data_IF_264313492971
#
_entry.id   IF_264313492971
#
_cell.length_a   1.000
_cell.length_b   1.000
_cell.length_c   1.000
_cell.angle_alpha   90.00
_cell.angle_beta   90.00
_cell.angle_gamma   90.00
#
_symmetry.space_group_name_H-M   'P 1'
#
loop_
_entity.id
_entity.type
_entity.pdbx_description
1 polymer ?
#
# COMPACT_ATOMS: atom_id res chain seq x y z
N UNK A 1 43.08 13.35 14.92
CA UNK A 1 41.48 14.17 14.20
C UNK A 1 40.47 14.47 15.80
N UNK A 2 39.89 15.69 16.05
CA UNK A 2 38.97 15.22 17.14
C UNK A 2 37.51 14.46 17.01
N UNK A 3 37.48 13.67 17.41
CA UNK A 3 35.98 12.81 17.89
C UNK A 3 35.24 14.10 18.23
N UNK A 4 34.10 14.71 17.15
CA UNK A 4 32.82 15.59 17.70
C UNK A 4 31.86 14.77 18.27
N UNK A 5 31.90 14.35 19.87
CA UNK A 5 30.74 13.78 20.58
C UNK A 5 29.87 15.18 20.44
N UNK A 6 28.77 15.17 19.64
CA UNK A 6 27.57 15.67 20.10
C UNK A 6 27.34 15.78 21.26
N UNK A 7 27.13 16.89 22.04
CA UNK A 7 26.58 17.51 23.12
C UNK A 7 25.36 16.89 23.66
N UNK A 8 25.42 17.01 24.97
CA UNK A 8 24.04 16.70 25.66
C UNK A 8 22.60 17.49 25.15
N UNK A 9 23.34 18.54 25.01
CA UNK A 9 22.41 19.77 24.66
C UNK A 9 21.66 20.16 23.23
N UNK A 10 22.52 19.36 22.71
CA UNK A 10 22.04 19.75 21.09
C UNK A 10 21.43 18.11 20.79
N UNK A 11 21.68 16.73 21.35
CA UNK A 11 20.43 15.70 21.34
C UNK A 11 19.00 16.16 21.72
N UNK A 12 18.95 17.23 22.76
CA UNK A 12 17.74 17.36 23.44
C UNK A 12 16.72 18.59 22.53
N UNK A 13 17.56 19.35 21.70
CA UNK A 13 17.16 20.03 20.67
C UNK A 13 17.19 19.41 19.85
N UNK A 14 17.48 18.57 18.99
CA UNK A 14 17.08 17.32 18.10
C UNK A 14 15.43 16.89 18.33
N UNK A 15 15.50 16.57 19.99
CA UNK A 15 14.48 15.19 20.09
C UNK A 15 13.54 16.45 20.06
N UNK A 16 13.42 18.05 20.89
CA UNK A 16 12.42 18.92 20.93
C UNK A 16 11.57 19.38 19.41
N UNK A 17 12.70 19.37 18.60
CA UNK A 17 12.42 19.77 17.11
C UNK A 17 11.87 18.51 16.34
N UNK A 18 11.92 17.03 16.91
CA UNK A 18 11.09 15.96 16.15
C UNK A 18 9.46 15.77 17.14
N UNK A 19 10.10 16.14 18.43
CA UNK A 19 8.46 16.41 19.52
C UNK A 19 7.31 17.06 19.11
N UNK A 20 8.16 18.30 18.41
CA UNK A 20 7.69 19.82 17.89
C UNK A 20 6.86 19.71 16.56
N UNK A 21 7.98 18.37 15.70
CA UNK A 21 6.70 18.29 14.10
C UNK A 21 6.11 17.40 14.46
N UNK A 22 6.13 16.09 15.11
CA UNK A 22 4.98 15.34 15.71
C UNK A 22 4.31 16.36 16.27
N UNK A 23 4.21 16.63 17.37
CA UNK A 23 3.01 17.63 18.35
C UNK A 23 1.91 18.54 16.64
N UNK A 24 2.80 19.54 16.52
CA UNK A 24 2.58 20.04 15.34
C UNK A 24 1.73 19.52 14.22
N UNK A 25 1.77 18.31 13.85
CA UNK A 25 0.76 17.66 12.73
C UNK A 25 0.06 16.73 13.75
N UNK A 26 0.24 16.91 14.84
CA UNK A 26 -0.89 16.57 15.58
C UNK A 26 -2.05 17.39 16.41
N UNK A 27 -1.24 19.06 15.94
CA UNK A 27 -2.10 19.85 16.70
C UNK A 27 -3.40 20.31 16.22
N UNK A 28 -4.23 19.24 16.18
CA UNK A 28 -5.66 19.53 15.90
C UNK A 28 -6.63 19.34 17.35
N UNK A 29 -6.91 20.60 18.55
CA UNK A 29 -7.32 20.42 19.74
C UNK A 29 -7.12 19.69 20.60
N UNK A 30 -5.74 20.68 21.55
CA UNK A 30 -5.54 19.87 22.76
C UNK A 30 -6.23 21.42 23.36
N UNK A 31 -7.51 20.57 24.43
CA UNK A 31 -8.35 21.75 24.82
C UNK A 31 -8.47 20.88 26.53
N UNK A 32 -8.08 21.47 28.03
CA UNK A 32 -8.18 20.67 29.06
C UNK A 32 -9.48 20.05 29.28
N UNK A 33 -9.32 18.70 29.72
CA UNK A 33 -9.96 17.26 30.06
C UNK A 33 -11.22 17.77 30.85
N UNK A 34 -12.74 18.44 30.43
CA UNK A 34 -13.41 18.23 31.72
C UNK A 34 -14.57 17.44 31.56
N UNK A 35 -14.74 17.05 32.58
CA UNK A 35 -15.53 15.42 32.58
C UNK A 35 -17.17 15.48 31.71
N UNK A 36 -17.23 14.01 31.08
CA UNK A 36 -18.12 13.63 29.95
C UNK A 36 -18.21 14.42 28.51
N UNK A 37 -17.47 13.81 27.69
CA UNK A 37 -17.83 14.26 26.46
C UNK A 37 -19.05 13.87 25.74
N UNK A 38 -20.27 13.93 26.31
CA UNK A 38 -21.35 13.69 25.14
C UNK A 38 -22.37 14.39 25.66
N UNK A 39 -22.67 15.61 24.81
CA UNK A 39 -23.75 16.59 24.83
C UNK A 39 -24.48 16.81 23.91
N UNK A 40 -25.82 17.49 24.11
CA UNK A 40 -27.14 16.49 23.16
C UNK A 40 -27.16 16.87 21.60
N UNK A 41 -26.42 16.90 21.21
CA UNK A 41 -26.35 17.23 19.42
C UNK A 41 -26.08 15.48 19.17
N UNK A 42 -27.26 15.28 17.89
CA UNK A 42 -27.54 13.79 17.33
C UNK A 42 -26.42 13.43 16.98
N UNK A 43 -25.55 13.98 16.32
CA UNK A 43 -24.49 13.51 15.15
C UNK A 43 -23.48 13.35 16.47
N UNK A 44 -23.14 14.08 17.64
CA UNK A 44 -22.36 13.60 19.17
C UNK A 44 -23.01 12.45 19.55
N UNK A 45 -24.05 12.25 19.53
CA UNK A 45 -24.98 11.19 20.30
C UNK A 45 -24.70 9.78 19.94
N UNK A 46 -24.38 9.96 18.59
CA UNK A 46 -24.39 8.49 17.47
C UNK A 46 -22.69 8.44 17.65
N UNK A 47 -22.19 9.32 17.50
CA UNK A 47 -20.10 9.12 17.79
C UNK A 47 -19.81 8.69 18.92
N UNK A 48 -20.62 9.28 20.09
CA UNK A 48 -20.40 8.48 21.78
C UNK A 48 -20.45 7.66 21.88
N UNK A 49 -21.75 7.07 21.63
CA UNK A 49 -22.21 5.72 21.47
C UNK A 49 -21.41 4.61 20.80
N UNK A 50 -20.99 5.16 19.90
CA UNK A 50 -20.11 4.40 18.59
C UNK A 50 -18.41 4.27 19.31
N UNK A 51 -18.05 5.22 19.92
CA UNK A 51 -16.43 5.54 20.46
C UNK A 51 -16.50 4.59 22.24
N UNK A 52 -17.66 4.82 22.43
CA UNK A 52 -17.94 4.27 23.79
C UNK A 52 -17.38 2.31 23.71
N UNK A 53 -17.32 1.63 22.61
CA UNK A 53 -17.45 0.69 22.17
C UNK A 53 -15.59 0.58 21.93
N UNK A 54 -14.57 1.15 21.62
CA UNK A 54 -13.82 1.19 20.98
C UNK A 54 -12.37 1.08 22.87
N UNK A 55 -10.73 0.32 22.56
CA UNK A 55 -10.67 0.89 23.15
C UNK A 55 -9.66 2.08 23.69
N UNK A 56 -9.68 3.22 23.10
CA UNK A 56 -9.58 4.43 23.12
C UNK A 56 -10.53 5.17 23.10
N UNK A 57 -11.41 5.24 23.84
CA UNK A 57 -12.62 5.89 23.52
C UNK A 57 -12.60 7.79 23.61
N UNK A 58 -12.15 7.92 24.30
CA UNK A 58 -11.77 9.66 24.24
C UNK A 58 -10.98 10.14 22.79
N UNK A 59 -9.86 9.44 22.24
CA UNK A 59 -8.95 9.21 21.00
C UNK A 59 -10.13 8.94 19.99
N UNK A 60 -10.46 8.31 20.21
CA UNK A 60 -12.01 7.83 18.86
C UNK A 60 -12.79 9.07 19.09
N UNK A 61 -13.38 10.06 20.12
CA UNK A 61 -14.49 11.20 19.83
C UNK A 61 -13.64 12.59 19.40
N UNK A 62 -12.54 12.36 19.97
CA UNK A 62 -11.79 13.87 19.93
C UNK A 62 -11.55 13.84 18.01
N UNK A 63 -10.72 12.64 17.57
CA UNK A 63 -10.47 12.53 15.96
C UNK A 63 -11.64 12.22 15.05
N UNK A 64 -12.56 12.42 15.55
CA UNK A 64 -13.59 11.96 14.94
C UNK A 64 -14.60 12.91 14.88
N UNK A 65 -14.81 13.90 15.82
CA UNK A 65 -16.12 15.04 16.03
C UNK A 65 -15.62 16.07 14.57
N UNK A 66 -14.78 16.26 14.35
CA UNK A 66 -14.72 17.44 13.07
C UNK A 66 -15.31 16.83 12.04
N UNK A 67 -15.26 15.49 11.65
CA UNK A 67 -16.07 14.95 10.54
C UNK A 67 -17.46 13.91 11.16
N UNK A 68 -18.25 14.20 12.47
CA UNK A 68 -19.27 14.23 12.67
C UNK A 68 -20.63 14.27 11.87
N UNK A 69 -20.36 15.37 10.77
CA UNK A 69 -21.60 15.80 9.82
C UNK A 69 -21.10 14.72 8.85
N UNK A 70 -20.48 14.43 8.39
CA UNK A 70 -20.09 13.48 7.08
C UNK A 70 -20.78 12.06 7.36
N UNK A 71 -20.79 11.41 8.79
CA UNK A 71 -21.32 10.23 9.10
C UNK A 71 -22.65 10.19 8.54
N UNK A 72 -23.76 11.37 9.06
CA UNK A 72 -25.14 10.58 9.34
C UNK A 72 -25.48 9.65 9.78
N UNK A 73 -25.25 9.08 11.09
CA UNK A 73 -25.19 7.97 11.56
C UNK A 73 -24.97 6.28 10.74
N UNK A 74 -24.20 6.49 9.94
CA UNK A 74 -23.70 5.23 9.65
C UNK A 74 -22.52 4.85 9.70
N UNK A 75 -22.74 3.37 10.49
CA UNK A 75 -21.41 2.63 10.76
C UNK A 75 -20.07 2.58 9.69
N UNK A 76 -20.42 3.00 8.77
CA UNK A 76 -19.97 2.30 7.16
C UNK A 76 -18.76 3.81 7.56
N UNK A 77 -19.37 5.07 6.99
CA UNK A 77 -19.11 5.73 6.99
C UNK A 77 -18.11 6.35 8.64
N UNK A 78 -18.36 6.45 9.16
CA UNK A 78 -17.81 6.48 10.80
C UNK A 78 -16.68 5.46 10.91
N UNK A 79 -16.51 4.32 10.71
CA UNK A 79 -15.35 3.62 10.38
C UNK A 79 -14.50 3.81 9.12
N UNK A 80 -14.68 4.03 7.81
CA UNK A 80 -14.26 4.69 6.78
C UNK A 80 -13.21 5.85 7.65
N UNK A 81 -13.97 6.54 7.79
CA UNK A 81 -12.90 8.03 8.80
C UNK A 81 -12.08 7.82 9.60
N UNK A 82 -12.78 6.55 10.53
CA UNK A 82 -11.26 6.27 11.32
C UNK A 82 -10.27 5.49 10.80
N UNK A 83 -10.42 4.76 9.75
CA UNK A 83 -9.68 4.52 8.72
C UNK A 83 -8.60 5.40 7.93
N UNK A 84 -9.61 6.61 7.58
CA UNK A 84 -9.20 7.67 7.01
C UNK A 84 -7.92 8.37 8.07
N UNK A 85 -8.52 8.73 8.72
CA UNK A 85 -7.61 9.34 10.30
C UNK A 85 -6.81 8.80 10.87
N UNK A 86 -6.21 7.32 10.97
CA UNK A 86 -5.54 6.27 11.16
C UNK A 86 -4.65 6.07 10.12
N UNK A 87 -4.55 6.38 8.69
CA UNK A 87 -3.75 6.17 7.73
C UNK A 87 -3.31 7.73 7.40
N UNK A 88 -3.80 9.12 8.01
CA UNK A 88 -3.10 10.35 8.03
C UNK A 88 -2.11 10.31 8.89
N UNK A 89 -2.48 9.66 10.26
CA UNK A 89 -1.87 9.92 11.36
C UNK A 89 -0.60 8.72 10.84
N UNK A 90 -0.61 8.15 10.63
CA UNK A 90 0.66 7.14 10.13
C UNK A 90 1.45 7.41 9.15
N UNK A 91 0.84 7.95 8.07
CA UNK A 91 1.82 8.84 6.73
C UNK A 91 2.51 10.17 7.45
N UNK A 92 2.16 10.77 8.95
CA UNK A 92 2.47 11.87 9.38
C UNK A 92 3.67 10.97 10.21
N UNK A 93 3.60 9.86 10.88
CA UNK A 93 4.96 9.47 11.85
C UNK A 93 5.59 9.09 10.61
N UNK A 94 5.22 8.02 9.65
CA UNK A 94 6.33 8.00 8.47
C UNK A 94 7.27 9.09 8.10
N UNK A 95 6.66 10.06 7.82
CA UNK A 95 7.33 10.69 7.36
C UNK A 95 8.06 12.09 8.32
N UNK A 96 7.88 11.89 9.84
CA UNK A 96 8.52 12.10 10.75
C UNK A 96 10.05 11.69 10.54
N UNK A 97 10.06 9.88 10.51
CA UNK A 97 10.77 9.19 10.60
C UNK A 97 11.46 9.55 9.84
N UNK A 98 11.37 9.38 8.37
CA UNK A 98 12.25 9.83 7.16
C UNK A 98 12.78 11.05 7.13
N UNK A 99 12.43 11.91 7.77
CA UNK A 99 13.11 13.24 8.16
C UNK A 99 13.89 13.05 9.33
N UNK A 100 14.05 12.28 10.12
CA UNK A 100 15.06 12.11 11.15
C UNK A 100 16.37 11.12 10.46
N UNK A 101 16.11 10.35 9.59
CA UNK A 101 17.07 9.87 8.88
C UNK A 101 17.81 10.52 7.80
N UNK A 102 17.31 11.31 6.93
CA UNK A 102 17.63 11.84 6.26
C UNK A 102 18.11 13.17 6.23
N UNK A 103 17.62 14.28 7.32
CA UNK A 103 18.27 15.68 7.81
C UNK A 103 18.62 16.82 7.06
N UNK A 104 17.99 17.19 6.37
CA UNK A 104 18.19 18.46 5.51
C UNK A 104 19.85 18.94 5.84
N UNK A 105 20.73 19.12 4.96
CA UNK A 105 22.17 19.33 5.83
C UNK A 105 22.73 20.82 5.94
N UNK A 106 21.69 21.78 6.34
CA UNK A 106 21.77 22.75 7.22
C UNK A 106 21.75 23.31 8.35
N UNK A 107 21.96 22.31 9.00
CA UNK A 107 22.44 22.63 10.92
C UNK A 107 23.00 21.18 11.12
N UNK A 108 24.25 21.68 11.46
CA UNK A 108 25.42 20.36 11.36
C UNK A 108 24.79 19.12 11.58
N UNK A 109 25.42 18.22 10.90
CA UNK A 109 25.27 16.78 10.61
C UNK A 109 25.12 16.34 12.08
N UNK A 110 24.01 15.93 12.44
CA UNK A 110 23.84 14.86 13.37
C UNK A 110 23.84 13.29 12.84
N UNK A 111 25.05 12.90 13.48
CA UNK A 111 25.15 11.50 13.39
C UNK A 111 24.13 10.48 13.78
N UNK A 112 22.94 10.00 13.65
CA UNK A 112 22.37 8.89 14.21
C UNK A 112 22.76 7.98 14.39
N UNK A 113 23.28 7.35 14.98
CA UNK A 113 24.05 5.92 15.42
C UNK A 113 24.01 5.05 14.22
N UNK A 114 24.72 4.76 13.17
CA UNK A 114 24.42 3.60 11.93
C UNK A 114 23.02 2.93 12.29
N UNK A 115 23.15 2.39 13.66
CA UNK A 115 22.10 0.93 14.36
C UNK A 115 20.81 1.76 14.50
N UNK A 116 20.87 2.95 15.30
CA UNK A 116 19.71 3.65 15.26
C UNK A 116 19.33 3.87 13.74
N UNK A 117 20.20 4.37 12.86
CA UNK A 117 19.24 4.62 11.52
C UNK A 117 18.54 3.62 10.59
N UNK A 118 19.64 2.39 10.92
CA UNK A 118 18.73 1.04 10.43
C UNK A 118 17.58 0.80 10.97
N UNK A 119 17.51 0.96 12.29
CA UNK A 119 15.81 0.54 12.78
C UNK A 119 14.89 1.78 12.70
N UNK A 120 15.02 3.19 12.93
CA UNK A 120 14.57 3.97 12.12
C UNK A 120 14.12 3.93 10.62
N UNK A 121 14.93 3.29 9.63
CA UNK A 121 14.34 3.19 8.47
C UNK A 121 13.46 2.03 7.95
N UNK A 122 13.81 0.72 9.51
CA UNK A 122 12.82 -0.24 9.52
C UNK A 122 11.54 0.34 9.99
N UNK A 123 11.18 1.02 10.66
CA UNK A 123 10.39 1.70 11.55
C UNK A 123 9.56 2.45 10.15
N UNK A 124 10.30 2.93 9.56
CA UNK A 124 9.21 3.80 8.03
C UNK A 124 9.19 2.88 7.20
N UNK A 125 9.49 1.60 6.80
CA UNK A 125 9.02 0.16 6.32
C UNK A 125 7.60 0.29 6.83
N UNK A 126 7.59 -0.55 8.10
CA UNK A 126 7.01 -0.78 8.97
C UNK A 126 5.37 0.30 9.15
N UNK A 127 5.64 1.56 9.30
CA UNK A 127 4.70 2.17 9.28
C UNK A 127 3.91 2.70 8.03
N UNK A 128 4.60 2.99 7.22
CA UNK A 128 4.48 3.62 5.78
C UNK A 128 3.25 2.01 5.55
N UNK A 129 4.36 0.80 5.89
CA UNK A 129 3.25 -0.40 4.94
C UNK A 129 1.92 -0.65 5.89
N UNK A 130 1.82 0.03 7.20
CA UNK A 130 0.46 0.38 7.79
C UNK A 130 -0.42 1.00 7.72
N UNK A 131 0.18 2.53 7.10
CA UNK A 131 -0.61 3.20 6.67
C UNK A 131 -1.54 3.04 5.29
N UNK A 132 -1.01 2.03 4.28
CA UNK A 132 -1.16 1.66 2.90
C UNK A 132 -2.48 0.64 3.28
N UNK A 133 -2.05 -0.33 4.68
CA UNK A 133 -2.72 -0.74 4.80
C UNK A 133 -4.24 -0.28 5.49
N UNK A 134 -4.23 0.67 5.82
CA UNK A 134 -5.19 1.44 6.69
C UNK A 134 -6.23 2.17 5.60
N UNK A 135 -5.19 2.85 4.55
CA UNK A 135 -5.72 3.46 3.48
C UNK A 135 -6.89 2.03 3.11
N UNK A 136 -6.63 0.81 2.34
CA UNK A 136 -7.16 -0.13 1.67
C UNK A 136 -8.35 -0.35 2.74
N UNK A 137 -8.35 -0.36 4.05
CA UNK A 137 -9.80 -0.41 4.28
C UNK A 137 -10.35 0.50 4.60
N UNK A 138 -10.07 1.69 4.70
CA UNK A 138 -11.12 2.60 4.20
C UNK A 138 -11.28 2.97 2.52
N UNK A 139 -10.62 2.20 1.85
CA UNK A 139 -11.16 2.26 0.40
C UNK A 139 -12.41 1.30 0.05
N UNK A 140 -12.17 -0.15 0.75
CA UNK A 140 -13.23 -1.25 0.97
C UNK A 140 -14.13 -0.78 1.28
N UNK A 141 -14.22 0.00 2.76
CA UNK A 141 -15.53 0.71 3.40
C UNK A 141 -16.23 1.62 2.21
N UNK A 142 -15.79 2.09 1.53
CA UNK A 142 -15.99 3.42 0.39
C UNK A 142 -17.09 2.65 -0.21
N UNK A 143 -16.47 1.66 -0.73
CA UNK A 143 -16.81 0.44 -2.07
C UNK A 143 -18.42 0.22 -1.16
N UNK A 144 -18.47 -0.16 -0.35
CA UNK A 144 -19.39 -0.38 0.63
C UNK A 144 -20.44 0.74 0.80
N UNK A 145 -20.20 1.96 0.81
CA UNK A 145 -20.90 3.01 1.32
C UNK A 145 -21.88 3.57 -0.39
N UNK A 146 -20.89 3.40 -1.06
CA UNK A 146 -21.31 3.71 -3.02
C UNK A 146 -22.25 2.63 -2.95
N UNK A 147 -21.92 1.00 -2.72
CA UNK A 147 -23.26 -0.17 -3.25
C UNK A 147 -24.28 0.06 -2.64
N UNK A 148 -24.35 0.61 -1.60
CA UNK A 148 -25.34 0.78 -0.85
C UNK A 148 -26.62 2.11 -1.35
N UNK A 149 -25.84 2.98 -1.86
CA UNK A 149 -26.20 3.76 -2.81
C UNK A 149 -26.46 3.69 -3.64
N UNK A 150 -25.70 2.77 -4.70
CA UNK A 150 -26.48 2.54 -5.91
C UNK A 150 -27.86 1.19 -5.77
N UNK A 151 -27.83 0.55 -4.72
CA UNK A 151 -29.07 -0.63 -4.20
C UNK A 151 -28.60 -2.08 -4.65
N UNK A 152 -27.28 -1.91 -5.32
CA UNK A 152 -27.02 -3.15 -5.87
C UNK A 152 -25.64 -3.93 -5.21
N UNK A 153 -25.93 -3.87 -3.91
CA UNK A 153 -24.39 -4.75 -2.99
C UNK A 153 -25.20 -5.90 -2.05
N UNK A 154 -24.77 -7.30 -3.37
CA UNK A 154 -25.02 -8.32 -2.46
C UNK A 154 -24.78 -8.35 -1.21
N UNK A 155 -24.99 -9.07 -0.06
CA UNK A 155 -24.19 -9.19 1.36
C UNK A 155 -23.52 -10.08 1.60
N UNK A 156 -23.37 -11.05 0.53
CA UNK A 156 -21.96 -11.63 -0.42
C UNK A 156 -20.96 -10.60 -0.10
N UNK A 157 -20.87 -9.94 -1.25
CA UNK A 157 -20.07 -8.74 -1.35
C UNK A 157 -19.49 -7.76 -0.08
N UNK A 158 -20.65 -7.68 0.47
CA UNK A 158 -20.61 -6.24 1.67
C UNK A 158 -20.01 -6.92 2.84
N UNK A 159 -20.05 -8.45 3.38
CA UNK A 159 -19.35 -9.03 3.97
C UNK A 159 -17.84 -9.35 3.45
N UNK A 160 -17.53 -9.52 2.80
CA UNK A 160 -16.22 -9.84 2.16
C UNK A 160 -15.45 -8.46 2.53
N UNK A 161 -16.10 -7.05 1.74
CA UNK A 161 -15.54 -5.78 1.99
C UNK A 161 -14.46 -5.78 3.41
N UNK A 162 -16.50 -6.00 4.42
CA UNK A 162 -16.01 -5.91 5.72
C UNK A 162 -14.90 -6.70 6.74
N UNK A 163 -14.68 -7.51 5.70
CA UNK A 163 -13.43 -8.82 6.28
C UNK A 163 -12.54 -8.14 5.62
N UNK A 164 -12.28 -7.73 5.04
CA UNK A 164 -11.07 -7.34 4.15
C UNK A 164 -10.75 -6.17 4.91
N UNK A 165 -11.32 -4.82 4.93
CA UNK A 165 -11.19 -3.56 6.33
C UNK A 165 -10.61 -4.37 7.61
N UNK A 166 -11.33 -5.68 8.18
CA UNK A 166 -10.64 -5.85 9.36
C UNK A 166 -9.28 -6.19 9.37
N UNK A 167 -8.88 -7.09 7.84
CA UNK A 167 -8.00 -7.81 8.10
C UNK A 167 -6.70 -7.50 7.81
N UNK A 168 -6.87 -5.99 7.22
CA UNK A 168 -5.58 -4.65 6.95
C UNK A 168 -5.82 -4.01 7.87
N UNK A 169 -6.61 -3.86 8.70
CA UNK A 169 -6.04 -2.64 10.14
C UNK A 169 -5.58 -3.84 10.96
N UNK A 170 -5.90 -4.73 11.59
CA UNK A 170 -5.14 -6.03 12.38
C UNK A 170 -3.68 -5.72 11.55
N UNK A 171 -3.89 -6.48 10.11
CA UNK A 171 -2.23 -5.98 9.89
C UNK A 171 -1.41 -4.53 10.25
N UNK A 172 -1.86 -3.43 10.16
CA UNK A 172 -1.68 -2.09 10.25
C UNK A 172 -1.14 -2.23 11.56
N UNK A 173 -1.81 -2.45 12.84
CA UNK A 173 -1.68 -2.85 14.08
C UNK A 173 -0.23 -3.31 14.45
N UNK A 174 -0.18 -4.54 13.58
CA UNK A 174 0.84 -5.65 13.95
C UNK A 174 2.33 -5.08 13.25
N UNK A 175 1.69 -4.32 12.17
CA UNK A 175 3.01 -3.67 12.17
C UNK A 175 3.46 -2.39 12.72
N UNK A 176 2.68 -1.53 13.07
CA UNK A 176 3.05 -0.77 14.06
C UNK A 176 3.76 -0.98 15.60
N UNK A 177 3.17 -2.34 15.62
CA UNK A 177 3.57 -3.08 16.99
C UNK A 177 4.98 -3.30 16.56
N UNK A 178 5.07 -3.64 15.47
CA UNK A 178 6.48 -4.49 15.03
C UNK A 178 7.95 -2.96 15.43
N UNK A 179 6.89 -2.02 14.67
CA UNK A 179 8.12 -0.83 14.97
C UNK A 179 8.51 -0.60 16.27
N UNK A 180 7.10 -0.45 16.99
CA UNK A 180 7.59 0.21 18.41
C UNK A 180 8.37 -0.97 19.52
N UNK A 181 8.41 -2.30 19.50
CA UNK A 181 9.02 -3.28 19.47
C UNK A 181 10.60 -4.13 19.65
N UNK A 182 10.89 -2.92 17.76
CA UNK A 182 12.04 -2.43 17.43
C UNK A 182 12.96 -1.81 18.26
N UNK A 183 12.59 -1.06 19.16
CA UNK A 183 13.28 0.11 19.99
C UNK A 183 12.93 0.04 21.67
N UNK A 184 12.23 -1.60 21.69
CA UNK A 184 11.56 -2.02 23.60
C UNK A 184 13.16 -2.09 24.08
N UNK A 185 14.07 -2.70 23.65
CA UNK A 185 15.65 -3.08 24.33
C UNK A 185 16.27 -1.76 24.32
N UNK A 186 15.30 -1.21 24.78
CA UNK A 186 16.89 0.41 24.91
C UNK A 186 17.59 0.76 25.87
N UNK A 187 18.25 -0.27 26.34
CA UNK A 187 18.83 0.03 27.84
C UNK A 187 20.11 1.23 28.22
N UNK A 188 19.82 2.27 28.59
CA UNK A 188 21.36 3.22 28.96
C UNK A 188 21.74 3.78 28.20
N UNK A 189 21.46 3.58 26.60
CA UNK A 189 22.81 4.80 25.73
C UNK A 189 22.62 5.90 25.77
N UNK A 190 23.10 6.55 25.34
CA UNK A 190 22.99 8.28 24.68
C UNK A 190 22.11 8.21 23.88
N UNK A 191 21.40 7.01 23.02
CA UNK A 191 20.67 7.45 22.03
C UNK A 191 18.99 6.75 22.71
N UNK A 192 19.11 6.16 23.91
CA UNK A 192 17.76 5.66 24.34
C UNK A 192 16.41 7.33 24.30
N UNK A 193 16.97 8.21 24.55
CA UNK A 193 15.75 9.21 23.99
C UNK A 193 15.00 9.25 22.66
N UNK A 194 15.67 8.99 21.54
CA UNK A 194 15.25 9.05 20.39
C UNK A 194 14.04 7.76 20.28
N UNK A 195 14.74 6.31 20.77
CA UNK A 195 14.02 5.17 20.88
C UNK A 195 12.49 5.16 21.66
N UNK A 196 12.64 5.49 22.92
CA UNK A 196 11.70 6.37 23.69
C UNK A 196 10.92 7.23 22.80
N UNK A 197 10.95 8.21 22.12
CA UNK A 197 10.28 8.95 21.65
C UNK A 197 9.49 8.29 20.18
N UNK A 198 10.19 7.43 19.31
CA UNK A 198 9.60 6.68 18.26
C UNK A 198 8.78 5.56 18.92
N UNK A 199 8.96 4.62 20.15
CA UNK A 199 8.04 4.09 20.23
C UNK A 199 6.96 4.65 20.76
N UNK A 200 7.05 5.90 21.53
CA UNK A 200 5.92 6.28 22.39
C UNK A 200 4.93 6.66 20.72
N UNK A 201 5.44 7.71 19.75
CA UNK A 201 4.56 7.74 18.57
C UNK A 201 4.62 6.92 18.06
N UNK A 202 4.64 5.46 18.04
CA UNK A 202 4.33 4.35 17.78
C UNK A 202 2.96 3.91 18.38
N UNK A 203 3.02 4.20 19.53
CA UNK A 203 1.96 3.44 20.87
C UNK A 203 0.89 4.73 20.81
N UNK A 204 1.25 6.09 20.46
CA UNK A 204 0.14 6.77 19.90
C UNK A 204 -0.43 6.43 18.85
N UNK A 205 -0.17 6.06 17.43
CA UNK A 205 -0.81 5.86 16.43
C UNK A 205 -1.27 4.61 16.07
N UNK A 206 -1.04 3.71 16.95
CA UNK A 206 -1.78 2.44 17.44
C UNK A 206 -3.24 2.57 18.01
N UNK A 207 -3.56 3.68 18.64
CA UNK A 207 -4.33 4.02 19.44
C UNK A 207 -5.77 4.39 18.09
N UNK A 208 -5.39 5.00 17.06
CA UNK A 208 -6.19 5.49 16.16
C UNK A 208 -6.51 4.09 15.33
N UNK A 209 -5.80 3.33 14.75
CA UNK A 209 -5.77 2.09 13.67
C UNK A 209 -6.42 0.97 15.18
N UNK A 210 -6.46 0.89 16.09
CA UNK A 210 -7.19 -0.02 17.44
C UNK A 210 -8.73 0.43 17.32
N UNK A 211 -8.90 1.63 16.97
CA UNK A 211 -9.73 2.20 16.78
C UNK A 211 -10.75 2.13 15.88
N UNK A 212 -10.20 2.63 15.00
CA UNK A 212 -10.75 2.04 13.55
C UNK A 212 -10.60 0.37 13.18
N UNK A 213 -9.92 -0.38 13.79
CA UNK A 213 -10.29 -2.08 13.81
C UNK A 213 -12.05 -2.09 14.71
N UNK A 214 -11.63 -1.59 16.06
CA UNK A 214 -13.13 -1.62 16.55
C UNK A 214 -14.35 -1.07 15.91
N UNK A 215 -14.15 0.37 15.37
CA UNK A 215 -15.60 0.65 14.48
C UNK A 215 -15.82 -0.34 13.41
N UNK A 216 -14.85 -0.74 12.77
CA UNK A 216 -15.27 -1.50 11.65
C UNK A 216 -16.02 -3.16 12.48
N UNK A 217 -15.32 -3.81 13.51
CA UNK A 217 -15.77 -5.04 14.08
C UNK A 217 -17.34 -5.14 14.41
N UNK A 218 -17.52 -3.48 14.73
CA UNK A 218 -19.21 -3.12 15.19
C UNK A 218 -19.84 -2.91 13.61
N UNK A 219 -19.53 -2.98 13.22
CA UNK A 219 -20.20 -2.96 11.57
C UNK A 219 -21.55 -4.58 12.03
N UNK A 220 -22.60 -4.65 11.86
CA UNK A 220 -23.64 -5.63 11.80
C UNK A 220 -23.65 -6.24 10.84
N UNK A 221 -23.53 -7.36 10.68
CA UNK A 221 -23.61 -7.83 9.36
C UNK A 221 -25.37 -8.06 9.03
N UNK A 222 -26.10 -8.43 10.06
CA UNK A 222 -27.61 -8.30 10.03
C UNK A 222 -28.06 -7.25 9.25
N UNK A 223 -27.30 -5.87 9.95
CA UNK A 223 -28.26 -4.21 8.92
C UNK A 223 -27.77 -4.64 7.49
N UNK A 224 -27.43 -5.62 6.48
CA UNK A 224 -27.34 -5.55 5.00
C UNK A 224 -28.42 -6.01 4.32
N UNK A 225 -29.36 -7.02 5.15
CA UNK A 225 -30.58 -8.06 4.52
C UNK A 225 -31.59 -7.64 5.08
N UNK A 226 -31.91 -6.32 5.71
CA UNK A 226 -32.84 -5.38 5.76
C UNK A 226 -33.67 -4.85 4.62
N UNK A 227 -32.64 -4.11 3.96
CA UNK A 227 -32.68 -3.13 3.38
C UNK A 227 -34.04 -3.60 1.70
N UNK A 228 -33.47 -4.99 1.40
CA UNK A 228 -34.28 -5.78 0.37
C UNK A 228 -35.64 -6.14 0.40
N UNK A 229 -36.59 -5.97 1.90
CA UNK A 229 -37.98 -6.46 2.13
C UNK A 229 -39.19 -5.50 2.73
N UNK A 230 -38.88 -4.54 1.84
CA UNK A 230 -40.44 -4.12 1.49
C UNK A 230 -41.26 -3.85 0.42
N UNK A 231 -41.32 -4.68 -0.45
CA UNK A 231 -42.41 -4.81 -1.61
C UNK A 231 -42.64 -5.98 -2.17
N UNK A 232 -44.17 -6.30 -2.62
CA UNK A 232 -44.77 -7.94 -2.08
C UNK A 232 -44.59 -8.72 -3.29
N UNK A 233 -44.70 -9.83 -2.75
CA UNK A 233 -45.72 -11.08 -3.34
C UNK A 233 -45.14 -12.13 -4.20
N UNK A 234 -45.50 -13.17 -4.00
CA UNK A 234 -46.08 -14.19 -5.22
C UNK A 234 -44.68 -14.97 -6.46
N UNK A 235 -43.84 -15.71 -5.67
CA UNK A 235 -43.63 -17.22 -5.53
C UNK A 235 -43.76 -17.66 -7.04
N UNK A 236 -42.61 -18.90 -7.43
CA UNK A 236 -42.60 -20.07 -8.15
C UNK A 236 -41.23 -20.79 -7.52
N UNK A 237 -41.34 -21.57 -7.95
CA UNK A 237 -40.53 -23.30 -7.62
C UNK A 237 -39.90 -23.61 -8.75
N UNK A 238 -38.33 -24.07 -8.51
CA UNK A 238 -37.82 -25.28 -9.18
C UNK A 238 -36.15 -25.31 -8.75
N UNK A 239 -36.27 -26.16 -8.07
CA UNK A 239 -35.38 -27.68 -8.23
C UNK A 239 -34.26 -27.34 -8.41
N UNK A 240 -33.12 -27.99 -7.81
CA UNK A 240 -31.54 -28.01 -8.75
C UNK A 240 -32.03 -29.88 -9.25
N UNK A 241 -30.73 -29.90 -10.04
CA UNK A 241 -30.20 -30.97 -10.61
C UNK A 241 -28.91 -30.47 -10.82
N UNK A 242 -27.88 -31.23 -10.38
CA UNK A 242 -26.49 -31.17 -10.88
C UNK A 242 -25.86 -32.19 -11.78
N UNK A 243 -24.61 -31.96 -12.24
CA UNK A 243 -24.28 -33.25 -12.64
C UNK A 243 -22.42 -33.17 -13.03
N UNK A 244 -22.06 -34.57 -12.49
CA UNK A 244 -20.32 -34.18 -12.59
C UNK A 244 -19.67 -35.03 -13.91
N UNK A 245 -18.94 -35.18 -14.18
CA UNK A 245 -18.56 -35.73 -15.58
C UNK A 245 -17.88 -35.13 -16.48
N UNK A 246 -16.96 -35.29 -17.55
CA UNK A 246 -15.99 -36.10 -17.40
C UNK A 246 -14.66 -35.59 -18.02
N UNK A 247 -13.63 -36.15 -17.66
CA UNK A 247 -12.51 -35.96 -18.65
C UNK A 247 -12.22 -37.05 -19.65
N UNK A 248 -11.55 -36.67 -20.79
CA UNK A 248 -11.50 -37.61 -22.04
C UNK A 248 -10.30 -36.92 -22.32
N UNK A 249 -9.21 -38.22 -23.21
CA UNK A 249 -7.78 -37.95 -23.54
C UNK A 249 -7.87 -37.94 -24.77
N UNK A 250 -7.24 -37.57 -25.66
CA UNK A 250 -6.72 -38.22 -26.91
C UNK A 250 -5.36 -38.59 -27.61
N UNK A 251 -5.22 -39.62 -27.84
CA UNK A 251 -3.94 -39.92 -27.96
C UNK A 251 -3.49 -40.49 -29.37
N UNK A 252 -1.95 -39.98 -30.18
CA UNK A 252 -1.47 -40.54 -31.67
C UNK A 252 -2.22 -39.65 -32.53
N UNK A 253 -1.66 -39.56 -33.57
CA UNK A 253 -0.15 -40.93 -34.64
C UNK A 253 0.59 -39.60 -35.66
N UNK A 254 1.49 -40.11 -36.35
CA UNK A 254 2.80 -40.46 -36.20
C UNK A 254 3.40 -39.94 -37.24
N UNK A 255 5.44 -40.18 -37.03
CA UNK A 255 6.36 -40.34 -37.84
C UNK A 255 6.32 -38.91 -38.79
N UNK A 256 7.58 -38.63 -39.36
CA UNK A 256 8.73 -39.91 -39.54
C UNK A 256 9.98 -39.30 -40.02
N UNK A 257 11.02 -39.67 -40.19
CA UNK A 257 12.53 -39.46 -41.15
C UNK A 257 13.33 -38.64 -40.67
N UNK A 258 14.40 -39.21 -40.33
CA UNK A 258 15.56 -38.16 -39.95
C UNK A 258 16.20 -38.84 -41.43
N UNK A 259 17.21 -37.47 -41.73
CA UNK A 259 17.71 -37.47 -42.98
C UNK A 259 19.60 -36.66 -42.43
N UNK A 260 20.95 -37.52 -42.78
CA UNK A 260 21.86 -36.49 -42.49
C UNK A 260 22.77 -35.87 -43.41
N UNK A 261 23.51 -34.81 -43.04
CA UNK A 261 24.88 -34.02 -43.52
C UNK A 261 24.63 -32.71 -42.83
N UNK A 262 25.42 -31.92 -42.99
CA UNK A 262 26.83 -32.09 -43.22
C UNK A 262 27.66 -30.93 -43.12
N UNK A 263 28.71 -30.50 -42.73
CA UNK A 263 29.46 -29.16 -42.26
C UNK A 263 28.52 -27.86 -42.34
N UNK A 264 29.24 -26.86 -41.72
CA UNK A 264 30.54 -26.81 -41.41
C UNK A 264 30.59 -25.73 -39.69
N UNK A 265 31.61 -26.35 -39.09
CA UNK A 265 31.69 -25.74 -37.66
C UNK A 265 32.75 -24.09 -37.80
N UNK A 266 31.92 -23.64 -38.42
CA UNK A 266 32.84 -22.33 -37.80
C UNK A 266 33.10 -21.58 -36.46
N UNK A 267 34.52 -21.77 -35.98
CA UNK A 267 35.07 -21.81 -34.64
C UNK A 267 34.83 -19.98 -34.55
N UNK A 268 33.88 -19.58 -34.76
CA UNK A 268 33.48 -18.40 -33.69
C UNK A 268 34.40 -17.74 -32.76
N UNK A 269 35.76 -16.84 -32.87
CA UNK A 269 36.31 -16.58 -31.82
C UNK A 269 35.62 -16.10 -30.77
N UNK A 270 35.28 -16.81 -29.42
CA UNK A 270 34.29 -16.37 -28.53
C UNK A 270 35.06 -15.15 -27.46
N UNK A 271 34.66 -13.95 -28.25
CA UNK A 271 34.83 -13.17 -27.84
C UNK A 271 34.25 -13.36 -26.47
N UNK A 272 35.14 -13.18 -24.93
CA UNK A 272 33.88 -12.75 -23.90
C UNK A 272 32.98 -11.54 -23.74
N UNK A 273 31.61 -12.31 -23.20
CA UNK A 273 30.67 -11.24 -23.54
C UNK A 273 31.14 -10.01 -22.30
N UNK A 274 31.05 -8.78 -22.92
CA UNK A 274 31.18 -7.84 -22.13
C UNK A 274 30.14 -7.64 -21.26
N UNK A 275 30.47 -7.35 -19.99
CA UNK A 275 29.18 -7.21 -18.88
C UNK A 275 28.02 -6.71 -19.53
N UNK A 276 28.21 -5.52 -20.24
CA UNK A 276 27.17 -4.73 -21.20
C UNK A 276 25.93 -6.16 -22.20
N UNK A 277 26.61 -6.96 -22.27
CA UNK A 277 26.10 -7.90 -23.36
C UNK A 277 25.77 -8.90 -22.60
N UNK A 278 26.24 -9.06 -21.73
CA UNK A 278 25.79 -10.41 -20.68
C UNK A 278 24.59 -9.91 -19.75
N UNK A 279 24.23 -8.72 -19.42
CA UNK A 279 23.29 -8.10 -18.51
C UNK A 279 22.17 -7.79 -19.82
N UNK A 280 22.36 -7.46 -20.80
CA UNK A 280 21.40 -7.41 -21.80
C UNK A 280 20.78 -8.64 -22.27
N UNK A 281 21.42 -9.55 -22.45
CA UNK A 281 21.12 -11.36 -22.49
C UNK A 281 20.64 -11.60 -21.66
N UNK A 282 20.80 -11.21 -20.40
CA UNK A 282 19.64 -11.74 -19.21
C UNK A 282 18.58 -10.61 -19.19
N UNK A 283 18.29 -9.75 -19.34
CA UNK A 283 16.85 -8.84 -19.53
C UNK A 283 16.49 -8.85 -20.59
N UNK A 284 16.77 -9.47 -21.84
CA UNK A 284 15.85 -10.36 -22.96
C UNK A 284 15.45 -11.74 -22.60
N UNK A 285 15.89 -12.56 -21.72
CA UNK A 285 15.87 -13.89 -21.00
C UNK A 285 14.46 -13.82 -20.14
N UNK A 286 14.88 -12.78 -19.79
CA UNK A 286 13.67 -12.36 -18.16
C UNK A 286 12.48 -11.61 -18.01
N UNK A 287 12.63 -10.79 -19.91
CA UNK A 287 11.45 -10.01 -19.89
C UNK A 287 10.73 -10.84 -21.12
N UNK A 288 11.24 -12.05 -21.73
CA UNK A 288 10.08 -13.12 -22.37
C UNK A 288 9.19 -13.58 -21.44
N UNK A 289 9.68 -13.82 -20.72
CA UNK A 289 8.53 -14.42 -19.54
C UNK A 289 7.77 -13.92 -19.18
N UNK A 290 7.59 -12.28 -19.18
CA UNK A 290 6.93 -11.04 -18.80
C UNK A 290 5.28 -10.83 -19.49
N UNK A 291 4.00 -10.85 -19.47
CA UNK A 291 3.27 -10.37 -20.14
C UNK A 291 3.42 -9.42 -20.89
N UNK A 292 4.59 -8.72 -21.17
CA UNK A 292 4.66 -7.87 -21.52
C UNK A 292 6.03 -7.13 -22.09
N UNK A 293 7.09 -7.99 -22.84
CA UNK A 293 8.31 -8.45 -23.14
C UNK A 293 8.85 -7.05 -23.74
N UNK A 294 8.28 -6.35 -24.71
CA UNK A 294 8.51 -5.42 -25.13
C UNK A 294 8.67 -4.03 -24.29
N UNK A 295 7.67 -3.72 -23.49
CA UNK A 295 8.13 -2.83 -22.74
C UNK A 295 8.62 -3.10 -21.45
N UNK A 296 8.82 -4.66 -20.83
CA UNK A 296 9.87 -4.99 -19.97
C UNK A 296 11.21 -4.56 -20.33
N UNK A 297 11.36 -5.11 -21.80
CA UNK A 297 13.01 -4.48 -22.26
C UNK A 297 13.36 -3.29 -22.21
N UNK A 298 12.22 -2.45 -22.52
CA UNK A 298 12.61 -0.99 -23.35
C UNK A 298 12.21 -0.45 -21.85
N UNK A 299 11.72 -0.30 -21.06
CA UNK A 299 11.53 0.35 -19.61
C UNK A 299 12.67 -0.24 -18.83
N UNK A 300 13.84 -0.99 -18.82
CA UNK A 300 14.64 -1.69 -17.55
C UNK A 300 15.88 -1.45 -18.67
N UNK A 301 16.43 -1.42 -19.67
CA UNK A 301 17.40 -1.88 -20.99
C UNK A 301 18.34 -0.41 -20.19
N UNK A 302 18.05 1.06 -19.52
CA UNK A 302 18.39 2.21 -19.55
C UNK A 302 19.46 1.53 -18.14
N UNK A 303 18.47 0.24 -17.02
CA UNK A 303 19.06 0.13 -15.63
C UNK A 303 20.32 -0.89 -16.12
N UNK A 304 20.74 -1.46 -16.82
CA UNK A 304 21.60 -2.83 -17.26
C UNK A 304 22.60 -3.00 -16.79
N UNK A 305 23.15 -1.50 -16.59
CA UNK A 305 24.91 -1.68 -15.61
C UNK A 305 24.63 -1.43 -14.08
N UNK A 306 22.98 -1.49 -13.69
CA UNK A 306 23.07 -1.56 -12.22
C UNK A 306 22.35 -2.48 -11.76
N UNK A 307 21.64 -3.52 -12.76
CA UNK A 307 21.18 -4.75 -12.16
C UNK A 307 22.45 -6.03 -12.79
N UNK A 308 23.27 -5.92 -13.64
CA UNK A 308 24.10 -6.70 -14.28
C UNK A 308 22.88 -7.93 -14.90
N UNK A 309 23.47 -9.02 -13.82
CA UNK A 309 22.69 -10.35 -14.06
C UNK A 309 21.87 -11.03 -12.61
N UNK A 310 21.95 -9.60 -12.13
CA UNK A 310 20.80 -10.26 -10.44
C UNK A 310 19.59 -10.08 -10.46
N UNK A 311 18.45 -10.93 -10.24
CA UNK A 311 17.49 -11.45 -10.40
C UNK A 311 16.80 -10.51 -9.46
N UNK A 312 17.87 -9.81 -8.42
CA UNK A 312 16.83 -9.07 -7.26
C UNK A 312 16.87 -7.56 -7.76
N UNK A 313 17.86 -7.33 -8.08
CA UNK A 313 18.44 -6.02 -9.09
C UNK A 313 17.28 -5.53 -9.95
N UNK A 314 16.99 -6.72 -10.64
CA UNK A 314 16.65 -6.44 -11.93
C UNK A 314 14.59 -6.26 -11.21
N UNK A 315 14.25 -6.87 -10.49
CA UNK A 315 13.16 -6.88 -9.58
C UNK A 315 13.07 -5.26 -9.15
N UNK A 316 14.27 -4.98 -8.33
CA UNK A 316 14.17 -3.38 -7.52
C UNK A 316 13.97 -2.32 -8.63
N UNK A 317 14.82 -2.69 -9.51
CA UNK A 317 14.54 -1.41 -10.60
C UNK A 317 13.16 -1.59 -11.64
N UNK A 318 12.43 -2.24 -11.80
CA UNK A 318 11.10 -2.93 -12.21
C UNK A 318 10.30 -2.23 -10.97
N UNK A 319 10.34 -2.00 -9.86
CA UNK A 319 9.38 -1.86 -8.67
C UNK A 319 9.51 -0.37 -8.78
N UNK A 320 10.90 0.34 -9.00
CA UNK A 320 11.18 1.59 -9.03
C UNK A 320 10.85 2.08 -10.47
N UNK A 321 10.67 1.59 -11.62
CA UNK A 321 10.13 1.92 -12.43
C UNK A 321 8.40 2.34 -12.42
N UNK A 322 7.76 1.07 -12.24
CA UNK A 322 6.69 1.01 -11.71
C UNK A 322 5.97 1.92 -10.76
N UNK A 323 6.88 2.52 -10.07
CA UNK A 323 6.32 3.53 -8.64
C UNK A 323 6.87 4.56 -9.27
N UNK A 324 7.63 4.92 -10.14
CA UNK A 324 7.77 6.67 -11.01
C UNK A 324 7.07 6.63 -11.91
N UNK A 325 6.27 5.40 -12.80
CA UNK A 325 5.35 6.08 -13.64
C UNK A 325 3.98 6.13 -13.14
N UNK A 326 3.58 5.45 -12.27
CA UNK A 326 2.25 5.46 -11.17
C UNK A 326 2.63 6.80 -10.30
N UNK A 327 3.53 7.60 -10.04
CA UNK A 327 3.60 9.18 -9.84
C UNK A 327 3.34 10.14 -10.52
N UNK A 328 3.79 9.47 -11.78
CA UNK A 328 3.42 10.51 -13.50
C UNK A 328 2.59 10.90 -13.56
N UNK A 329 1.58 9.35 -13.09
CA UNK A 329 0.57 9.45 -14.06
C UNK A 329 -0.78 9.97 -12.38
N UNK A 330 -0.36 10.11 -11.33
CA UNK A 330 -0.98 10.66 -10.33
C UNK A 330 -0.86 12.21 -10.35
N UNK A 331 -0.03 12.82 -10.68
CA UNK A 331 0.55 13.81 -11.17
C UNK A 331 -0.44 14.70 -12.55
N UNK A 332 -0.39 13.84 -13.71
CA UNK A 332 -1.19 13.87 -14.28
C UNK A 332 -2.78 13.86 -14.71
N UNK A 333 -3.48 13.21 -13.11
CA UNK A 333 -4.29 13.22 -12.69
C UNK A 333 -5.07 14.27 -11.91
N UNK A 334 -3.88 15.02 -11.42
CA UNK A 334 -3.57 16.38 -10.38
C UNK A 334 -4.02 17.39 -11.60
N UNK A 335 -3.57 17.35 -13.24
CA UNK A 335 -3.92 18.20 -13.97
C UNK A 335 -4.88 18.03 -14.65
N UNK A 336 -5.78 17.14 -14.77
CA UNK A 336 -6.96 17.21 -15.14
C UNK A 336 -7.92 17.61 -14.09
N UNK A 337 -8.02 17.55 -12.85
CA UNK A 337 -8.18 17.91 -11.87
C UNK A 337 -8.32 19.57 -11.90
N UNK A 338 -7.32 20.44 -11.97
CA UNK A 338 -6.57 21.26 -12.47
C UNK A 338 -8.05 21.83 -13.55
N UNK A 339 -7.70 21.51 -14.74
CA UNK A 339 -8.36 21.88 -15.87
C UNK A 339 -9.98 22.08 -15.29
N UNK A 340 -10.17 21.02 -14.45
CA UNK A 340 -12.03 20.65 -13.57
C UNK A 340 -12.44 20.34 -15.46
N UNK A 341 -13.83 19.91 -14.64
CA UNK A 341 -14.88 19.17 -15.36
C UNK A 341 -16.65 19.46 -14.71
N UNK A 342 -16.98 17.93 -15.03
CA UNK A 342 -18.72 17.80 -14.81
C UNK A 342 -18.16 17.41 -13.17
N UNK A 343 -18.88 17.89 -11.98
CA UNK A 343 -18.47 17.45 -11.09
C UNK A 343 -18.36 16.06 -10.63
N UNK A 344 -19.29 14.94 -11.09
CA UNK A 344 -19.15 13.51 -11.36
C UNK A 344 -17.73 13.11 -11.72
N UNK A 345 -17.15 13.55 -12.61
CA UNK A 345 -15.92 13.69 -13.06
C UNK A 345 -14.90 13.72 -12.33
N UNK A 346 -15.01 15.08 -11.94
CA UNK A 346 -13.87 15.59 -10.61
C UNK A 346 -14.01 14.96 -9.64
N UNK A 347 -15.10 14.35 -9.15
CA UNK A 347 -15.53 13.37 -8.13
C UNK A 347 -14.33 11.71 -8.64
N UNK A 348 -14.84 11.25 -9.41
CA UNK A 348 -14.12 10.28 -10.41
C UNK A 348 -12.35 10.18 -9.62
N UNK A 349 -11.75 11.81 -10.56
CA UNK A 349 -10.32 12.50 -10.56
C UNK A 349 -9.82 11.99 -8.98
N UNK A 350 -10.68 12.77 -8.39
CA UNK A 350 -9.80 12.96 -6.84
C UNK A 350 -9.72 10.99 -6.43
N UNK A 351 -11.14 10.10 -6.86
CA UNK A 351 -10.88 8.90 -6.10
C UNK A 351 -9.65 8.07 -6.98
N UNK A 352 -9.52 8.05 -8.25
CA UNK A 352 -8.54 7.39 -8.88
C UNK A 352 -7.19 8.16 -8.77
N UNK A 353 -6.70 9.70 -8.41
CA UNK A 353 -5.79 9.98 -7.97
C UNK A 353 -5.47 9.35 -6.25
N UNK A 354 -6.23 9.01 -6.09
CA UNK A 354 -6.15 8.72 -4.46
C UNK A 354 -5.58 7.27 -4.50
N UNK A 355 -5.99 6.63 -4.91
CA UNK A 355 -6.09 5.20 -5.39
C UNK A 355 -4.47 4.93 -6.36
N UNK A 356 -4.71 5.49 -7.67
CA UNK A 356 -2.98 5.60 -8.07
C UNK A 356 -1.92 6.34 -7.12
N UNK A 357 -2.19 6.89 -6.41
CA UNK A 357 -1.08 7.31 -5.05
C UNK A 357 -0.64 6.27 -4.61
N UNK A 358 -1.71 5.14 -3.89
CA UNK A 358 -1.69 4.37 -2.94
C UNK A 358 -1.14 3.08 -3.95
N UNK A 359 -1.06 2.60 -4.77
CA UNK A 359 -0.64 2.24 -6.21
C UNK A 359 0.91 2.47 -5.76
N UNK A 360 1.39 3.50 -6.04
CA UNK A 360 2.84 3.95 -6.28
C UNK A 360 3.56 4.33 -5.04
N UNK A 361 2.97 3.96 -4.01
CA UNK A 361 3.24 3.65 -2.50
C UNK A 361 3.72 2.37 -2.29
N UNK A 362 2.97 1.18 -2.29
CA UNK A 362 2.75 -0.05 -2.52
C UNK A 362 3.79 -0.71 -3.59
N UNK A 363 4.51 0.10 -4.61
CA UNK A 363 5.33 -0.29 -6.02
C UNK A 363 6.84 -0.14 -5.16
N UNK A 364 6.92 1.68 -4.43
CA UNK A 364 7.98 1.62 -3.91
C UNK A 364 8.12 1.00 -2.47
N UNK A 365 7.24 0.67 -1.72
CA UNK A 365 7.44 -0.46 -0.30
C UNK A 365 8.03 -1.62 -0.74
N UNK A 366 7.68 -2.09 -2.37
CA UNK A 366 8.19 -3.14 -3.27
C UNK A 366 9.95 -3.26 -3.20
N UNK A 367 9.71 -1.91 -3.90
CA UNK A 367 11.23 -1.35 -4.56
C UNK A 367 12.69 -1.63 -2.74
N UNK A 368 11.86 -1.33 -2.01
CA UNK A 368 12.92 -1.06 -0.63
C UNK A 368 12.45 -2.24 -0.21
N UNK A 369 12.05 -3.41 0.26
CA UNK A 369 11.99 -4.69 0.70
C UNK A 369 12.86 -4.97 0.00
N UNK A 370 13.02 -5.10 -1.34
CA UNK A 370 14.05 -5.83 -2.68
C UNK A 370 15.60 -5.39 -2.36
N UNK A 371 15.32 -3.81 -2.04
CA UNK A 371 16.60 -3.66 -1.36
C UNK A 371 17.65 -3.99 -0.28
N UNK A 372 16.33 -4.14 1.02
CA UNK A 372 16.71 -5.24 1.78
C UNK A 372 17.36 -6.09 1.62
N UNK A 373 16.16 -7.19 0.84
CA UNK A 373 17.19 -8.38 0.46
C UNK A 373 18.45 -8.57 -0.60
N UNK A 374 18.62 -7.47 -1.22
CA UNK A 374 19.67 -7.32 -2.17
C UNK A 374 21.31 -6.88 -0.79
N UNK A 375 20.96 -5.87 -0.04
CA UNK A 375 21.78 -5.68 0.89
C UNK A 375 22.36 -6.71 1.99
N UNK A 376 21.05 -7.33 2.77
CA UNK A 376 21.53 -8.38 3.34
C UNK A 376 21.95 -9.57 2.79
N UNK A 377 21.71 -9.77 1.13
CA UNK A 377 22.68 -11.12 1.18
C UNK A 377 24.23 -10.41 0.38
N UNK A 378 24.34 -9.13 0.29
CA UNK A 378 25.81 -9.08 0.20
C UNK A 378 26.20 -8.56 1.41
N UNK A 379 25.34 -8.77 2.74
CA UNK A 379 26.19 -8.60 4.46
C UNK A 379 26.85 -9.33 5.19
N UNK A 380 25.80 -10.78 5.29
CA UNK A 380 26.08 -11.69 5.66
C UNK A 380 25.26 -13.04 5.44
N UNK A 381 24.41 -13.14 4.38
CA UNK A 381 23.77 -14.19 4.10
C UNK A 381 21.92 -14.10 4.29
N UNK A 382 21.35 -14.01 3.55
CA UNK A 382 19.72 -14.11 4.04
C UNK A 382 19.45 -15.39 4.30
N UNK A 383 18.49 -15.84 4.58
CA UNK A 383 17.74 -17.56 4.75
C UNK A 383 17.16 -17.26 3.48
N UNK A 384 16.80 -18.51 3.19
CA UNK A 384 16.09 -18.88 1.98
C UNK A 384 14.68 -18.77 2.75
N UNK A 385 14.27 -18.49 4.40
CA UNK A 385 13.02 -18.64 4.46
C UNK A 385 13.02 -17.05 4.95
N UNK A 386 13.97 -16.06 5.15
CA UNK A 386 14.02 -15.08 5.05
C UNK A 386 13.64 -13.98 3.59
N UNK A 387 14.53 -15.05 3.02
CA UNK A 387 14.29 -14.34 1.28
C UNK A 387 13.13 -14.68 0.87
N UNK A 388 12.30 -15.97 1.13
CA UNK A 388 10.71 -15.98 0.72
C UNK A 388 9.75 -15.19 1.40
N UNK A 389 10.43 -14.59 2.53
CA UNK A 389 8.99 -13.60 3.35
C UNK A 389 9.22 -12.50 2.48
N UNK A 390 10.41 -11.73 2.44
CA UNK A 390 11.00 -10.50 1.68
C UNK A 390 9.88 -10.60 0.25
N UNK A 391 9.67 -11.93 -0.39
CA UNK A 391 9.70 -12.14 -1.72
C UNK A 391 7.79 -11.90 -1.73
N UNK A 392 7.36 -12.78 -0.41
CA UNK A 392 6.00 -12.64 -0.53
C UNK A 392 5.27 -11.84 -0.24
N UNK A 393 6.17 -10.50 0.55
CA UNK A 393 5.63 -9.43 1.13
C UNK A 393 5.40 -8.75 -0.44
N UNK A 394 6.43 -8.58 -1.19
CA UNK A 394 6.63 -7.55 -2.35
C UNK A 394 5.94 -8.20 -3.50
N UNK A 395 5.74 -10.10 -3.63
CA UNK A 395 4.14 -10.35 -4.06
C UNK A 395 2.69 -9.76 -3.50
N UNK A 396 2.43 -9.47 -2.45
CA UNK A 396 1.41 -8.94 -1.93
C UNK A 396 1.47 -7.72 -2.18
N UNK A 397 2.31 -6.62 -1.98
CA UNK A 397 1.70 -5.38 -2.76
C UNK A 397 1.95 -4.98 -3.79
N UNK A 398 2.52 -5.44 -5.07
CA UNK A 398 2.48 -5.16 -6.58
C UNK A 398 1.13 -6.16 -6.86
N UNK A 399 0.69 -6.86 -6.28
CA UNK A 399 -0.67 -7.48 -6.35
C UNK A 399 -1.77 -6.46 -6.63
N UNK A 400 -1.67 -5.63 -5.26
CA UNK A 400 -2.42 -4.40 -4.25
C UNK A 400 -2.42 -3.73 -5.58
N UNK A 401 -0.62 -3.15 -5.61
CA UNK A 401 -1.14 -1.75 -6.97
C UNK A 401 -2.14 -1.94 -8.07
N UNK A 402 -1.84 -3.84 -8.52
CA UNK A 402 -2.47 -3.43 -9.84
C UNK A 402 -4.32 -3.35 -9.48
N UNK A 403 -4.89 -4.40 -8.25
CA UNK A 403 -6.18 -3.73 -7.92
C UNK A 403 -6.45 -2.39 -7.48
N UNK A 404 -5.60 -1.33 -7.29
CA UNK A 404 -5.91 0.18 -6.78
C UNK A 404 -5.39 0.62 -8.34
N UNK A 405 -4.69 0.32 -8.82
CA UNK A 405 -4.88 0.88 -10.52
C UNK A 405 -6.17 0.31 -11.16
N UNK A 406 -6.76 -0.83 -10.86
CA UNK A 406 -7.88 -1.52 -11.42
C UNK A 406 -9.66 -0.15 -10.97
N UNK A 407 -9.36 0.15 -9.12
CA UNK A 407 -10.17 0.42 -8.49
C UNK A 407 -10.81 2.33 -9.32
N UNK A 408 -9.38 2.58 -9.34
CA UNK A 408 -10.07 3.98 -10.51
C UNK A 408 -10.05 3.53 -12.02
N UNK A 409 -10.25 2.64 -12.52
CA UNK A 409 -10.69 2.60 -13.84
C UNK A 409 -12.17 2.07 -13.38
N UNK A 410 -12.96 1.28 -12.33
CA UNK A 410 -14.07 0.91 -11.90
C UNK A 410 -14.95 2.43 -11.07
N UNK A 411 -14.30 2.85 -11.07
CA UNK A 411 -15.03 4.14 -10.26
C UNK A 411 -15.17 5.36 -11.23
N UNK A 412 -14.46 4.94 -12.21
CA UNK A 412 -15.24 5.78 -13.72
C UNK A 412 -16.22 5.20 -14.01
N UNK A 413 -16.47 4.03 -14.09
CA UNK A 413 -17.60 3.19 -14.77
C UNK A 413 -18.38 3.36 -13.76
N UNK A 414 -18.70 3.63 -12.70
CA UNK A 414 -19.37 3.93 -11.66
C UNK A 414 -19.88 5.42 -11.68
N UNK A 415 -19.04 6.47 -12.17
CA UNK A 415 -19.45 7.36 -12.57
C UNK A 415 -20.33 7.92 -13.75
N UNK A 416 -20.42 6.39 -14.64
CA UNK A 416 -21.34 6.54 -15.67
C UNK A 416 -20.82 6.53 -17.20
N UNK A 417 -21.64 6.38 -17.70
CA UNK A 417 -20.99 6.01 -19.14
C UNK A 417 -20.37 7.21 -19.53
N UNK A 418 -21.32 8.40 -19.42
CA UNK A 418 -21.15 9.48 -19.70
C UNK A 418 -19.10 10.46 -18.77
N UNK A 419 -19.09 10.05 -17.99
CA UNK A 419 -18.13 9.97 -17.06
C UNK A 419 -16.79 9.33 -17.77
N UNK A 420 -17.24 7.55 -18.01
CA UNK A 420 -15.86 6.81 -18.48
C UNK A 420 -15.67 7.24 -20.19
N UNK A 421 -16.53 7.81 -20.64
CA UNK A 421 -16.64 8.14 -22.69
C UNK A 421 -15.89 9.81 -22.90
N UNK A 422 -15.86 10.77 -21.16
CA UNK A 422 -15.56 11.78 -21.04
C UNK A 422 -13.85 11.45 -21.85
N UNK A 423 -13.52 13.00 -22.17
CA UNK A 423 -11.87 13.02 -22.65
C UNK A 423 -10.57 12.27 -21.42
N UNK A 424 -10.97 13.14 -20.46
CA UNK A 424 -10.70 12.53 -18.63
C UNK A 424 -10.96 11.18 -18.76
N UNK A 425 -11.87 10.60 -18.37
CA UNK A 425 -11.89 9.27 -18.65
C UNK A 425 -11.39 8.09 -19.45
N UNK A 426 -11.42 8.29 -20.71
CA UNK A 426 -10.66 8.06 -21.49
C UNK A 426 -8.54 7.72 -21.69
N UNK A 427 -8.84 9.03 -21.41
CA UNK A 427 -7.24 9.66 -21.05
C UNK A 427 -7.04 8.81 -19.38
N UNK A 428 -7.35 8.63 -18.48
CA UNK A 428 -7.32 7.80 -17.31
C UNK A 428 -7.35 6.08 -17.40
N UNK A 429 -8.63 5.52 -18.06
CA UNK A 429 -8.71 4.50 -18.78
C UNK A 429 -7.09 4.09 -19.83
N UNK A 430 -6.70 4.87 -20.54
CA UNK A 430 -5.16 4.64 -21.06
C UNK A 430 -4.70 4.75 -20.39
N UNK A 431 -4.18 5.90 -19.27
CA UNK A 431 -3.25 6.45 -17.96
C UNK A 431 -3.42 4.68 -17.38
N UNK A 432 -4.08 4.00 -16.83
CA UNK A 432 -4.43 3.12 -16.19
C UNK A 432 -3.83 1.68 -16.79
N UNK A 433 -4.44 1.19 -17.84
CA UNK A 433 -3.72 0.46 -18.93
C UNK A 433 -1.75 0.57 -18.70
N UNK A 434 -1.28 1.53 -19.11
CA UNK A 434 0.08 1.95 -19.04
C UNK A 434 0.96 1.50 -17.65
N UNK A 435 -0.12 1.81 -16.81
CA UNK A 435 0.45 2.03 -15.30
C UNK A 435 0.64 0.41 -14.94
N UNK A 436 -0.29 -0.45 -15.20
CA UNK A 436 -0.74 -2.04 -14.96
C UNK A 436 0.17 -2.38 -15.45
N UNK A 437 0.87 -1.73 -17.07
CA UNK A 437 2.26 -3.21 -17.43
C UNK A 437 3.28 -2.66 -16.30
N UNK A 438 3.64 -1.93 -16.03
CA UNK A 438 4.85 -1.40 -15.49
C UNK A 438 4.82 -2.23 -14.07
N UNK A 439 3.51 -2.65 -13.02
CA UNK A 439 3.48 -2.84 -12.02
C UNK A 439 3.22 -4.47 -12.36
N UNK A 440 2.82 -4.79 -13.76
CA UNK A 440 2.52 -6.48 -13.66
C UNK A 440 3.35 -7.15 -14.30
N UNK A 441 4.98 -5.99 -14.83
CA UNK A 441 6.10 -6.52 -15.22
C UNK A 441 6.91 -6.74 -13.44
N UNK A 442 7.12 -5.51 -13.40
CA UNK A 442 8.13 -6.15 -11.72
C UNK A 442 7.35 -7.25 -10.81
N UNK A 443 6.19 -7.51 -10.70
CA UNK A 443 5.46 -9.25 -10.23
C UNK A 443 5.97 -9.49 -10.80
N UNK A 444 5.67 -9.89 -12.22
CA UNK A 444 6.43 -11.02 -12.88
C UNK A 444 7.68 -11.58 -12.46
N UNK A 445 8.36 -10.39 -12.55
CA UNK A 445 10.31 -10.24 -12.51
C UNK A 445 10.39 -11.06 -10.81
N UNK A 446 10.08 -10.30 -10.25
CA UNK A 446 9.62 -10.64 -8.47
C UNK A 446 9.22 -12.21 -8.39
N UNK A 447 8.23 -12.75 -8.93
CA UNK A 447 7.89 -13.89 -9.39
C UNK A 447 9.16 -15.25 -10.02
N UNK A 448 10.04 -14.99 -10.74
CA UNK A 448 10.90 -15.43 -11.02
C UNK A 448 12.06 -14.89 -10.31
N UNK A 449 12.35 -14.57 -9.31
CA UNK A 449 13.21 -14.71 -8.49
C UNK A 449 13.95 -16.43 -7.77
N UNK A 450 14.97 -16.76 -7.64
CA UNK A 450 15.27 -17.79 -7.28
C UNK A 450 15.57 -17.78 -5.50
N UNK A 451 15.28 -18.63 -4.95
CA UNK A 451 14.88 -18.76 -3.70
C UNK A 451 15.14 -19.70 -2.73
#
# INVERSE_FOLDING_TARGET
>A
MPSSRAGPRHVVLVMLFFAAAVAARGADAASPVTTRPCGAAAAASFLCSRCATTVYPAVCYDSLLPYAGAFQDSRVRLARAAADVAAARLRDFSASLDELVHGSGDVGAVTTPPRVAAAVRDCVGTVSSAAGLARRSSAALGRLDAGAAAGGGGSRLARWEVSNAKTWLSAAMANVATCADGFADADSGSAAGIEEVVAGEAANVSKYTSNALALVNGIPFSGLDLAATSTGKTGSAATSTGKAGSATAMTGMAGSAATSMGEARAVAAMTEPTAASSATAFLRSRCATTRYPDVCYDSLLPYASTFQTSHVKLAVAAANVAAAKLRAFSARINDLLAQGGAARVDAALKDCKSTISDAGDLARQSSAELGQLDAGAAAAGVSSRQARWHVSNVQTWLSAAITDEGTCTDGFEEAGEAAAGSPAGKEVAAGVARVKQHTSIALALVNGIPL
#
